data_IF_352585313329
#
_entry.id   IF_352585313329
#
_cell.length_a   1.000
_cell.length_b   1.000
_cell.length_c   1.000
_cell.angle_alpha   90.00
_cell.angle_beta   90.00
_cell.angle_gamma   90.00
#
_symmetry.space_group_name_H-M   'P 1'
#
loop_
_entity.id
_entity.type
_entity.pdbx_description
1 polymer ?
#
# COMPACT_ATOMS: atom_id res chain seq x y z
N UNK A 1 -7.25 -40.93 -28.18
CA UNK A 1 -5.46 -41.01 -28.56
C UNK A 1 -5.72 -40.00 -29.94
N UNK A 2 -5.56 -38.56 -30.22
CA UNK A 2 -5.89 -37.81 -31.58
C UNK A 2 -4.30 -37.40 -31.94
N UNK A 3 -4.36 -37.69 -32.51
CA UNK A 3 -2.89 -37.66 -33.49
C UNK A 3 -2.56 -36.21 -33.93
N UNK A 4 -1.03 -35.92 -33.60
CA UNK A 4 -1.10 -34.12 -33.71
C UNK A 4 -1.47 -33.62 -34.83
N UNK A 5 -1.64 -34.16 -35.46
CA UNK A 5 -1.91 -33.56 -37.12
C UNK A 5 -3.50 -32.89 -36.91
N UNK A 6 -4.21 -33.43 -36.11
CA UNK A 6 -5.68 -32.56 -36.37
C UNK A 6 -5.47 -31.55 -35.74
N UNK A 7 -4.55 -30.62 -35.65
CA UNK A 7 -4.25 -28.97 -34.56
C UNK A 7 -4.43 -28.25 -36.22
N UNK A 8 -5.40 -27.24 -35.87
CA UNK A 8 -5.42 -25.95 -37.04
C UNK A 8 -4.20 -25.41 -36.80
N UNK A 9 -3.94 -24.68 -38.00
CA UNK A 9 -2.20 -23.60 -37.98
C UNK A 9 -2.78 -22.73 -36.61
N UNK A 10 -3.76 -21.94 -36.37
CA UNK A 10 -3.71 -21.84 -35.61
C UNK A 10 -4.48 -21.74 -33.83
N UNK A 11 -4.36 -23.07 -34.05
CA UNK A 11 -4.11 -24.03 -32.66
C UNK A 11 -2.61 -24.07 -31.99
N UNK A 12 -1.94 -24.52 -33.09
CA UNK A 12 -0.27 -24.98 -33.52
C UNK A 12 0.08 -23.64 -32.91
N UNK A 13 -0.20 -22.19 -32.82
CA UNK A 13 0.34 -20.81 -32.84
C UNK A 13 0.45 -20.67 -31.26
N UNK A 14 -0.78 -20.91 -30.97
CA UNK A 14 -1.22 -20.79 -29.71
C UNK A 14 -0.83 -22.23 -28.46
N UNK A 15 -0.58 -23.08 -29.14
CA UNK A 15 0.16 -24.27 -28.22
C UNK A 15 0.82 -23.91 -27.31
N UNK A 16 1.85 -23.05 -27.51
CA UNK A 16 2.95 -22.43 -26.25
C UNK A 16 2.14 -21.37 -25.18
N UNK A 17 1.15 -20.50 -25.74
CA UNK A 17 0.31 -20.28 -24.75
C UNK A 17 -0.63 -20.85 -23.91
N UNK A 18 -0.63 -22.22 -24.30
CA UNK A 18 -1.61 -22.93 -23.68
C UNK A 18 -0.96 -24.16 -22.78
N UNK A 19 0.61 -24.43 -23.38
CA UNK A 19 1.23 -24.70 -21.52
C UNK A 19 1.91 -24.13 -20.99
N UNK A 20 1.92 -22.72 -21.57
CA UNK A 20 2.48 -21.45 -20.94
C UNK A 20 1.09 -21.17 -19.37
N UNK A 21 0.04 -21.22 -19.66
CA UNK A 21 -1.45 -20.92 -19.11
C UNK A 21 -1.43 -22.18 -18.09
N UNK A 22 -1.22 -23.47 -18.61
CA UNK A 22 -1.38 -24.88 -18.01
C UNK A 22 -0.06 -24.57 -17.06
N UNK A 23 1.05 -24.06 -16.89
CA UNK A 23 2.13 -24.76 -16.32
C UNK A 23 1.50 -23.17 -14.98
N UNK A 24 1.05 -21.76 -15.37
CA UNK A 24 1.17 -20.97 -14.22
C UNK A 24 -0.22 -21.51 -13.47
N UNK A 25 -1.18 -22.10 -13.96
CA UNK A 25 -1.90 -22.77 -12.98
C UNK A 25 -1.95 -24.35 -12.24
N UNK A 26 -0.54 -25.15 -12.91
CA UNK A 26 -0.40 -26.11 -12.05
C UNK A 26 0.64 -25.04 -10.83
N UNK A 27 1.36 -24.10 -10.95
CA UNK A 27 1.87 -23.64 -10.19
C UNK A 27 1.17 -22.93 -8.70
N UNK A 28 0.08 -22.65 -9.45
CA UNK A 28 -0.98 -21.46 -8.27
C UNK A 28 -1.95 -22.56 -7.30
N UNK A 29 -2.09 -24.32 -8.18
CA UNK A 29 -2.20 -25.36 -7.21
C UNK A 29 -1.31 -25.77 -6.00
N UNK A 30 0.07 -25.35 -6.49
CA UNK A 30 1.21 -25.98 -5.33
C UNK A 30 1.01 -25.24 -4.55
N UNK A 31 1.16 -23.69 -4.75
CA UNK A 31 1.38 -22.72 -3.46
C UNK A 31 -0.14 -22.90 -2.90
N UNK A 32 -0.92 -22.97 -3.70
CA UNK A 32 -2.42 -22.77 -2.61
C UNK A 32 -2.29 -24.64 -1.42
N UNK A 33 -1.44 -25.29 -1.98
CA UNK A 33 -1.16 -26.64 -1.47
C UNK A 33 -0.17 -26.42 0.17
N UNK A 34 1.28 -25.53 -0.66
CA UNK A 34 2.08 -25.28 0.22
C UNK A 34 1.76 -24.47 1.51
N UNK A 35 0.54 -23.48 1.08
CA UNK A 35 -0.31 -22.63 1.96
C UNK A 35 -0.98 -23.09 3.27
N UNK A 36 -1.68 -24.48 2.65
CA UNK A 36 -2.45 -25.28 2.94
C UNK A 36 -1.54 -25.77 4.49
N UNK A 37 -0.60 -26.51 3.62
CA UNK A 37 0.44 -27.23 4.96
C UNK A 37 1.04 -26.73 5.94
N UNK A 38 1.39 -25.37 5.40
CA UNK A 38 1.87 -24.07 6.46
C UNK A 38 0.78 -23.70 7.47
N UNK A 39 -0.41 -23.86 7.37
CA UNK A 39 -1.68 -23.38 8.39
C UNK A 39 -1.67 -24.30 9.29
N UNK A 40 -1.50 -25.57 8.57
CA UNK A 40 -1.64 -27.26 9.73
C UNK A 40 -0.60 -27.17 10.27
N UNK A 41 0.51 -27.03 10.00
CA UNK A 41 1.98 -26.84 10.52
C UNK A 41 1.56 -25.66 11.79
N UNK A 42 1.59 -24.50 11.50
CA UNK A 42 1.28 -23.24 12.61
C UNK A 42 -0.70 -24.00 13.51
N UNK A 43 -1.20 -24.59 12.95
CA UNK A 43 -2.43 -25.18 13.93
C UNK A 43 -2.06 -26.22 14.79
N UNK A 44 -0.77 -26.83 14.40
CA UNK A 44 -0.44 -28.16 15.37
C UNK A 44 1.13 -27.18 16.62
N UNK A 45 1.30 -26.25 16.16
CA UNK A 45 2.24 -25.36 16.78
C UNK A 45 1.70 -24.94 18.43
N UNK A 46 2.11 -25.74 19.35
CA UNK A 46 2.27 -25.75 21.36
C UNK A 46 2.60 -23.85 21.14
N UNK A 47 1.21 -22.99 21.03
CA UNK A 47 1.62 -21.90 21.46
C UNK A 47 1.92 -21.88 23.17
N UNK A 48 3.40 -21.15 23.41
CA UNK A 48 3.67 -20.84 24.49
C UNK A 48 2.42 -20.06 24.85
N UNK A 49 1.95 -20.59 26.22
CA UNK A 49 1.03 -20.65 27.32
C UNK A 49 1.56 -18.93 27.79
N UNK A 50 0.98 -17.94 27.04
CA UNK A 50 1.47 -16.32 27.83
C UNK A 50 1.47 -16.18 29.07
N UNK A 51 2.60 -16.78 29.73
CA UNK A 51 2.61 -15.92 31.06
C UNK A 51 1.81 -14.77 31.09
N UNK A 52 1.14 -14.37 31.93
CA UNK A 52 0.55 -13.00 32.41
C UNK A 52 1.71 -12.20 32.91
N UNK A 53 2.16 -11.44 31.74
CA UNK A 53 3.39 -10.41 32.28
C UNK A 53 3.02 -8.80 31.86
N UNK A 54 2.66 -8.30 33.07
CA UNK A 54 2.49 -6.99 33.45
C UNK A 54 1.38 -6.28 32.83
N UNK A 55 0.00 -6.07 33.26
CA UNK A 55 -1.01 -5.34 32.99
C UNK A 55 0.03 -3.98 32.33
N UNK A 56 -0.33 -3.64 31.00
CA UNK A 56 -0.52 -2.34 30.86
C UNK A 56 -1.23 -1.10 31.34
N UNK A 57 -0.70 -0.70 32.30
CA UNK A 57 -2.15 0.26 32.46
C UNK A 57 -2.06 1.41 31.92
N UNK A 58 -1.83 1.40 30.79
CA UNK A 58 -1.74 3.07 30.10
C UNK A 58 -3.84 3.22 30.52
N UNK A 59 -3.56 4.58 30.94
CA UNK A 59 -4.95 5.18 30.92
C UNK A 59 -5.46 5.44 29.72
N UNK A 60 -5.71 4.32 28.77
CA UNK A 60 -7.06 4.83 28.15
C UNK A 60 -8.27 5.88 28.85
N UNK A 61 -8.33 7.31 28.71
CA UNK A 61 -9.06 7.75 29.14
C UNK A 61 -10.26 7.37 27.97
N UNK A 62 -11.43 6.56 29.09
CA UNK A 62 -12.80 6.53 28.79
C UNK A 62 -13.58 7.70 28.14
N UNK A 63 -13.18 7.90 26.95
CA UNK A 63 -14.13 8.42 25.97
C UNK A 63 -15.60 7.79 26.00
N UNK A 64 -16.07 7.81 26.42
CA UNK A 64 -17.83 7.93 26.52
C UNK A 64 -18.22 6.81 25.13
N UNK A 65 -18.90 5.36 25.59
CA UNK A 65 -19.25 4.70 24.20
C UNK A 65 -20.36 5.30 24.24
N UNK A 66 -20.52 6.05 22.46
CA UNK A 66 -21.64 6.46 22.02
C UNK A 66 -22.84 5.05 22.61
N UNK A 67 -24.17 5.66 23.37
CA UNK A 67 -25.19 4.79 23.09
C UNK A 67 -25.33 4.16 21.71
N UNK A 68 -25.82 2.46 21.96
CA UNK A 68 -26.39 1.63 21.17
C UNK A 68 -27.94 2.37 19.80
N UNK A 69 -27.43 2.80 19.13
CA UNK A 69 -28.44 3.07 18.07
C UNK A 69 -28.48 1.91 17.81
N UNK A 70 -30.15 1.93 18.22
CA UNK A 70 -30.99 0.84 17.85
C UNK A 70 -31.12 0.65 16.14
N UNK A 71 -31.15 -0.08 15.46
CA UNK A 71 -31.30 0.05 14.25
C UNK A 71 -32.84 -0.67 13.36
N UNK A 72 -33.31 0.19 12.79
CA UNK A 72 -35.02 -0.16 12.71
C UNK A 72 -34.82 -1.22 11.71
N UNK A 73 -35.35 -2.23 11.97
CA UNK A 73 -35.38 -3.68 10.49
C UNK A 73 -36.39 -3.16 10.01
N UNK A 74 -36.05 -2.38 8.80
CA UNK A 74 -37.10 -2.38 7.41
C UNK A 74 -36.54 -2.41 6.06
N UNK A 75 -36.59 -3.33 5.46
CA UNK A 75 -37.25 -3.57 3.86
C UNK A 75 -36.40 -4.19 2.89
N UNK A 76 -37.71 -5.51 2.72
CA UNK A 76 -37.63 -5.81 1.43
C UNK A 76 -36.90 -5.46 0.17
N UNK A 77 -35.37 -5.69 -0.37
CA UNK A 77 -35.35 -5.71 -1.31
C UNK A 77 -36.33 -5.95 -2.43
N UNK A 78 -36.78 -5.05 -3.38
CA UNK A 78 -37.68 -5.26 -4.72
C UNK A 78 -36.71 -5.51 -5.76
N UNK A 79 -36.88 -6.52 -6.03
CA UNK A 79 -36.26 -7.27 -7.34
C UNK A 79 -35.84 -6.27 -8.31
N UNK A 80 -34.50 -5.47 -8.55
CA UNK A 80 -34.65 -4.74 -9.45
C UNK A 80 -34.30 -5.13 -10.60
N UNK A 81 -34.99 -4.67 -11.81
CA UNK A 81 -35.31 -5.11 -13.35
C UNK A 81 -33.77 -5.52 -13.59
N UNK A 82 -33.66 -6.90 -14.12
CA UNK A 82 -32.28 -6.94 -14.77
C UNK A 82 -32.41 -6.79 -16.13
N UNK A 83 -33.05 -6.01 -16.99
CA UNK A 83 -33.16 -5.05 -18.12
C UNK A 83 -31.68 -4.12 -18.15
N UNK A 84 -31.90 -3.91 -17.14
CA UNK A 84 -30.92 -2.36 -16.94
C UNK A 84 -29.40 -2.09 -16.71
N UNK A 85 -29.36 -3.68 -16.39
CA UNK A 85 -27.78 -3.83 -15.55
C UNK A 85 -27.35 -4.27 -16.95
N UNK A 86 -28.11 -5.27 -18.03
CA UNK A 86 -27.65 -5.58 -19.41
C UNK A 86 -26.57 -4.54 -20.11
N UNK A 87 -27.61 -3.67 -19.90
CA UNK A 87 -27.52 -2.33 -21.08
C UNK A 87 -26.38 -0.99 -20.34
N UNK A 88 -26.20 -1.31 -19.44
CA UNK A 88 -24.84 -1.28 -18.83
C UNK A 88 -23.63 -1.60 -19.04
N UNK A 89 -23.47 -2.90 -19.07
CA UNK A 89 -22.17 -3.54 -19.26
C UNK A 89 -21.67 -3.51 -21.29
N UNK A 90 -23.14 -2.97 -21.80
CA UNK A 90 -22.78 -3.44 -23.36
C UNK A 90 -22.24 -1.86 -23.73
N UNK A 91 -22.38 -0.53 -22.79
CA UNK A 91 -22.07 0.67 -23.08
C UNK A 91 -20.55 0.99 -22.75
N UNK A 92 -20.44 0.00 -21.34
CA UNK A 92 -18.88 0.33 -20.98
C UNK A 92 -17.65 -0.88 -21.99
N UNK A 93 -18.19 -1.71 -22.74
CA UNK A 93 -17.61 -2.72 -23.95
C UNK A 93 -17.54 -1.64 -24.64
N UNK A 94 -18.29 -1.00 -25.26
CA UNK A 94 -17.62 -0.18 -26.36
C UNK A 94 -17.03 1.30 -26.41
N UNK A 95 -17.12 1.67 -25.04
CA UNK A 95 -16.19 2.72 -24.70
C UNK A 95 -14.74 2.09 -24.74
N UNK A 96 -14.40 1.19 -23.70
CA UNK A 96 -13.40 0.67 -23.81
C UNK A 96 -12.58 -0.05 -24.71
N UNK A 97 -13.38 -0.56 -25.83
CA UNK A 97 -12.40 -0.47 -26.99
C UNK A 97 -11.96 0.03 -28.11
N UNK A 98 -12.37 1.23 -27.65
CA UNK A 98 -12.66 2.82 -28.44
C UNK A 98 -10.91 3.16 -27.75
N UNK A 99 -10.81 3.31 -26.68
CA UNK A 99 -9.51 3.82 -25.75
C UNK A 99 -8.59 3.20 -25.92
N UNK A 100 -8.41 1.72 -25.61
CA UNK A 100 -7.42 0.85 -26.00
C UNK A 100 -7.08 0.89 -27.47
N UNK A 101 -7.66 0.93 -28.55
CA UNK A 101 -7.35 1.28 -30.50
C UNK A 101 -6.69 2.96 -30.42
N UNK A 102 -6.97 3.94 -29.69
CA UNK A 102 -6.33 4.96 -29.54
C UNK A 102 -4.90 5.12 -28.45
N UNK A 103 -4.81 4.45 -27.44
CA UNK A 103 -3.43 3.80 -27.37
C UNK A 103 -2.24 3.56 -27.95
N UNK A 104 -2.79 2.18 -28.87
CA UNK A 104 -1.96 1.51 -29.46
C UNK A 104 -2.02 2.55 -31.12
N UNK A 105 -2.64 3.48 -31.30
CA UNK A 105 -2.09 4.12 -32.40
C UNK A 105 -1.27 5.61 -32.24
N UNK A 106 -0.76 6.32 -30.72
CA UNK A 106 -0.04 6.78 -30.17
C UNK A 106 1.33 5.94 -30.06
N UNK A 107 1.56 4.63 -30.11
CA UNK A 107 2.73 4.27 -29.62
C UNK A 107 3.32 4.13 -30.93
N UNK A 108 3.42 4.03 -32.38
CA UNK A 108 4.05 4.28 -33.43
C UNK A 108 4.83 5.07 -34.23
N UNK A 109 4.84 6.20 -33.10
CA UNK A 109 5.90 7.71 -34.06
C UNK A 109 7.29 6.69 -34.02
N UNK A 110 7.86 6.53 -35.86
CA UNK A 110 9.21 6.29 -35.68
C UNK A 110 10.31 7.36 -34.61
N UNK A 111 10.49 7.43 -33.85
CA UNK A 111 11.30 8.93 -33.53
C UNK A 111 12.87 7.96 -34.01
N UNK A 112 13.16 9.20 -34.97
CA UNK A 112 14.95 8.69 -35.50
C UNK A 112 15.39 9.97 -34.28
N UNK A 113 16.61 9.68 -33.31
CA UNK A 113 17.10 10.92 -32.61
C UNK A 113 17.63 9.81 -31.67
N UNK A 114 19.28 9.81 -32.02
CA UNK A 114 20.43 9.14 -31.05
C UNK A 114 20.39 10.40 -30.02
N UNK A 115 20.23 10.19 -28.57
CA UNK A 115 20.57 11.03 -27.65
C UNK A 115 22.04 10.82 -27.55
N UNK A 116 22.39 11.87 -27.60
CA UNK A 116 24.26 11.61 -27.27
C UNK A 116 24.73 11.37 -25.54
N UNK A 117 25.09 10.60 -25.43
CA UNK A 117 25.38 10.08 -24.10
C UNK A 117 26.41 11.61 -23.16
N UNK A 118 25.58 12.45 -22.98
CA UNK A 118 26.17 13.41 -21.86
C UNK A 118 26.18 12.75 -20.46
N UNK A 119 27.25 12.06 -20.20
CA UNK A 119 27.55 11.36 -18.67
C UNK A 119 27.78 12.81 -17.77
N UNK A 120 26.32 13.18 -17.64
CA UNK A 120 26.00 14.19 -16.04
C UNK A 120 26.29 12.99 -14.87
N UNK A 121 26.79 13.75 -14.30
CA UNK A 121 27.12 13.24 -13.31
C UNK A 121 25.80 13.48 -12.62
N UNK A 122 24.83 12.44 -11.77
CA UNK A 122 23.54 13.03 -11.22
C UNK A 122 23.83 13.82 -10.23
N UNK A 123 23.31 15.19 -10.72
CA UNK A 123 23.17 16.05 -9.42
C UNK A 123 22.80 15.60 -8.01
N UNK A 124 23.42 15.42 -6.78
CA UNK A 124 23.26 14.80 -5.61
C UNK A 124 21.55 15.42 -5.42
N UNK A 125 20.85 14.39 -5.22
CA UNK A 125 19.14 14.31 -4.83
C UNK A 125 19.17 15.64 -3.44
N UNK A 126 18.60 16.37 -3.47
CA UNK A 126 18.36 17.06 -2.38
C UNK A 126 17.19 16.29 -1.65
N UNK A 127 16.96 16.68 -0.19
CA UNK A 127 16.00 15.64 0.37
C UNK A 127 14.59 16.31 0.33
N UNK A 128 14.11 17.22 -0.34
CA UNK A 128 13.22 17.51 -1.21
C UNK A 128 12.69 16.79 -2.58
N UNK A 129 13.64 16.21 -3.25
CA UNK A 129 13.59 15.91 -4.51
C UNK A 129 13.27 14.31 -4.23
N UNK A 130 13.71 13.98 -3.11
CA UNK A 130 13.87 12.53 -2.97
C UNK A 130 12.38 11.87 -3.05
N UNK A 131 12.30 10.81 -3.51
CA UNK A 131 10.90 10.35 -3.59
C UNK A 131 10.45 9.22 -1.88
N UNK A 132 9.31 10.00 -1.51
CA UNK A 132 8.67 9.51 -0.06
C UNK A 132 7.67 8.71 -0.59
N UNK A 133 7.45 7.25 -0.45
CA UNK A 133 6.72 6.29 -1.03
C UNK A 133 5.44 6.14 -0.39
N UNK A 134 5.10 6.40 1.06
CA UNK A 134 4.59 6.94 2.20
C UNK A 134 4.20 7.98 2.40
N UNK A 135 2.85 8.48 2.29
CA UNK A 135 2.61 9.79 3.16
C UNK A 135 0.75 9.69 3.83
N UNK A 136 0.73 10.64 4.39
CA UNK A 136 -0.12 10.88 5.21
C UNK A 136 -0.38 11.91 6.05
N UNK A 137 -1.44 12.00 7.06
CA UNK A 137 -1.63 13.13 8.50
C UNK A 137 -1.49 12.75 9.57
N UNK A 138 -0.34 13.14 10.35
CA UNK A 138 -0.37 12.23 11.95
C UNK A 138 -1.79 12.80 12.95
N UNK A 139 -2.51 11.91 13.58
CA UNK A 139 -3.32 11.57 14.65
C UNK A 139 -2.70 11.81 15.39
N UNK A 140 -1.85 11.43 15.82
CA UNK A 140 -1.39 10.99 17.22
C UNK A 140 0.89 11.31 17.31
N UNK A 141 1.37 11.67 18.32
CA UNK A 141 2.84 11.82 18.43
C UNK A 141 2.96 11.47 19.64
N UNK A 142 3.95 10.33 19.91
CA UNK A 142 4.21 10.50 21.12
C UNK A 142 6.19 9.95 21.50
N UNK A 143 6.99 10.86 22.21
CA UNK A 143 7.72 10.65 22.02
C UNK A 143 8.31 10.27 23.58
N UNK A 144 8.63 8.46 23.39
CA UNK A 144 9.14 8.15 24.49
C UNK A 144 10.23 6.72 24.03
N UNK A 145 11.07 6.97 25.01
CA UNK A 145 12.04 5.53 24.41
C UNK A 145 11.76 4.14 24.96
N UNK A 146 12.12 4.00 23.45
CA UNK A 146 11.66 2.41 23.29
C UNK A 146 12.66 1.36 23.05
N UNK A 147 12.11 0.34 22.82
CA UNK A 147 12.56 -0.97 21.58
C UNK A 147 11.86 -1.38 20.56
N UNK A 148 12.14 -1.38 19.39
CA UNK A 148 11.61 -2.03 18.21
C UNK A 148 12.75 -3.05 18.02
N UNK A 149 12.00 -4.10 18.42
CA UNK A 149 13.68 -5.32 17.49
C UNK A 149 14.74 -5.18 18.53
N UNK A 150 15.80 -5.38 17.56
CA UNK A 150 17.08 -4.78 18.14
C UNK A 150 17.69 -2.85 17.87
N UNK A 151 16.34 -2.48 17.37
CA UNK A 151 16.75 -0.55 17.30
C UNK A 151 16.02 -0.14 18.61
N UNK A 152 17.00 1.05 18.78
CA UNK A 152 15.91 1.91 20.19
C UNK A 152 15.50 2.78 19.36
N UNK A 153 14.30 3.18 19.65
CA UNK A 153 13.18 4.17 19.12
C UNK A 153 13.13 5.39 19.86
N UNK A 154 13.04 6.47 19.69
CA UNK A 154 12.83 7.60 20.64
C UNK A 154 11.46 7.96 20.58
N UNK A 155 10.57 7.76 20.18
CA UNK A 155 9.25 7.67 19.61
C UNK A 155 8.29 7.26 18.85
N UNK A 156 6.89 8.03 18.74
CA UNK A 156 6.71 7.37 17.55
C UNK A 156 5.31 8.16 16.84
N UNK A 157 4.51 8.15 15.72
CA UNK A 157 3.58 8.93 15.31
C UNK A 157 2.27 7.65 14.91
N UNK A 158 0.90 7.49 15.28
CA UNK A 158 0.20 7.14 14.49
C UNK A 158 -0.08 8.05 12.88
N UNK A 159 -0.26 7.25 12.00
CA UNK A 159 -0.35 8.25 10.68
C UNK A 159 -1.43 7.78 9.92
N UNK A 160 -2.60 8.80 9.36
CA UNK A 160 -3.99 8.10 8.60
C UNK A 160 -2.97 8.70 7.47
N UNK A 161 -3.31 7.45 6.31
CA UNK A 161 -2.87 7.53 5.26
C UNK A 161 -3.96 7.03 3.86
N UNK A 162 -4.03 7.38 2.91
CA UNK A 162 -4.87 6.45 1.78
C UNK A 162 -4.10 5.19 2.02
N UNK A 163 -5.62 4.55 1.45
CA UNK A 163 -6.22 3.11 1.73
C UNK A 163 -5.26 2.18 1.05
N UNK A 164 -4.77 2.46 -0.72
CA UNK A 164 -3.98 2.03 -1.47
C UNK A 164 -2.82 1.92 -0.93
N UNK A 165 -2.09 2.49 0.13
CA UNK A 165 -0.41 2.73 -0.03
C UNK A 165 0.30 1.56 0.14
N UNK A 166 1.23 1.71 -0.59
CA UNK A 166 2.19 0.05 -0.36
C UNK A 166 1.69 -0.96 -1.22
N UNK A 167 0.84 -0.99 -1.80
CA UNK A 167 -0.27 -2.20 -2.59
C UNK A 167 -1.22 -2.64 -1.15
N UNK A 168 -1.98 -1.43 -0.69
CA UNK A 168 -2.61 -2.02 0.47
C UNK A 168 -2.33 -1.83 1.94
N UNK A 169 -0.75 -2.24 1.80
CA UNK A 169 0.10 -3.27 3.25
C UNK A 169 -0.63 -2.29 4.15
N UNK A 170 0.31 -0.73 4.25
CA UNK A 170 0.02 -0.09 5.04
C UNK A 170 -1.93 0.42 5.79
N UNK A 171 -2.80 0.15 5.18
CA UNK A 171 -4.18 0.37 5.44
C UNK A 171 -4.19 1.75 5.56
N UNK A 172 -5.60 2.02 6.00
CA UNK A 172 -5.83 3.81 6.80
C UNK A 172 -5.05 4.25 7.82
N UNK A 173 -4.87 3.55 8.28
CA UNK A 173 -4.01 4.05 9.51
C UNK A 173 -2.79 3.35 10.32
N UNK A 174 -1.84 3.65 10.21
CA UNK A 174 -0.24 3.37 10.62
C UNK A 174 0.66 3.41 11.37
N UNK A 175 1.49 3.17 11.87
CA UNK A 175 2.15 3.65 13.04
C UNK A 175 3.64 4.29 12.14
N UNK A 176 4.26 4.84 12.40
CA UNK A 176 5.63 5.25 12.30
C UNK A 176 6.15 5.45 13.27
N UNK A 177 7.46 4.35 13.28
CA UNK A 177 8.51 4.61 14.08
C UNK A 177 10.33 5.40 14.06
N UNK A 178 10.08 6.05 15.02
CA UNK A 178 11.35 7.20 14.81
C UNK A 178 12.41 6.63 15.71
N UNK A 179 13.34 6.36 14.98
CA UNK A 179 14.84 6.15 15.34
C UNK A 179 15.56 7.30 15.95
N UNK A 180 16.98 7.34 16.15
CA UNK A 180 17.66 8.02 16.93
C UNK A 180 18.60 9.26 15.41
N UNK A 181 18.37 8.33 14.83
CA UNK A 181 19.16 8.68 13.04
C UNK A 181 18.41 9.21 11.90
N UNK A 182 16.85 8.83 12.83
CA UNK A 182 15.64 9.61 11.68
C UNK A 182 16.04 11.05 11.52
N UNK A 183 15.67 11.33 10.18
CA UNK A 183 15.81 12.78 10.02
C UNK A 183 14.68 13.56 9.27
N UNK A 184 14.01 14.72 10.52
CA UNK A 184 13.19 15.12 9.92
C UNK A 184 13.40 16.53 9.21
N UNK A 185 13.04 16.92 7.88
CA UNK A 185 12.92 17.98 7.01
C UNK A 185 11.76 18.60 6.86
N UNK A 186 11.39 20.26 6.46
CA UNK A 186 10.50 20.54 6.62
C UNK A 186 10.34 21.25 5.17
N UNK A 187 9.30 20.92 4.63
CA UNK A 187 9.10 21.66 2.99
C UNK A 187 8.75 22.88 2.80
N UNK A 188 9.88 24.25 2.86
CA UNK A 188 9.42 25.27 2.30
C UNK A 188 9.51 25.52 1.05
N UNK A 189 8.67 27.12 0.71
CA UNK A 189 8.92 27.34 -0.57
C UNK A 189 10.55 27.79 -1.20
N UNK A 190 11.43 27.61 -0.65
CA UNK A 190 12.16 27.82 -1.11
C UNK A 190 13.31 26.51 -1.28
N UNK A 191 12.98 25.53 -0.53
CA UNK A 191 13.67 24.39 -0.34
C UNK A 191 12.95 23.45 1.15
N UNK A 192 13.76 22.66 1.64
CA UNK A 192 13.52 21.79 2.41
C UNK A 192 15.03 22.18 3.74
N UNK A 193 14.88 22.67 4.72
CA UNK A 193 15.09 22.74 5.66
C UNK A 193 15.43 21.24 7.24
N UNK A 194 16.16 21.26 7.53
CA UNK A 194 16.47 20.06 8.53
C UNK A 194 15.84 20.87 10.01
N UNK A 195 14.52 19.94 10.30
CA UNK A 195 13.76 20.41 11.62
C UNK A 195 14.22 19.16 12.54
N UNK A 196 13.72 19.66 14.17
CA UNK A 196 14.02 18.31 15.23
C UNK A 196 12.80 17.14 15.06
N UNK A 197 12.79 16.55 15.15
CA UNK A 197 12.03 15.39 15.85
C UNK A 197 10.65 16.22 16.51
N UNK A 198 11.08 16.71 17.48
CA UNK A 198 9.97 17.29 17.77
C UNK A 198 9.37 18.32 17.99
N UNK A 199 9.45 19.04 16.18
CA UNK A 199 9.13 19.62 15.39
C UNK A 199 7.33 18.92 14.68
N UNK A 200 7.52 17.92 15.11
CA UNK A 200 6.29 16.95 14.72
C UNK A 200 4.86 17.07 15.58
N UNK A 201 3.99 17.09 14.84
CA UNK A 201 2.47 17.71 15.33
C UNK A 201 1.53 17.19 14.71
N UNK A 202 0.44 16.90 15.68
CA UNK A 202 -0.61 16.15 14.79
C UNK A 202 -1.59 17.39 14.15
N UNK A 203 -1.99 17.04 13.01
CA UNK A 203 -2.19 17.76 12.03
C UNK A 203 -1.62 18.07 10.79
N UNK A 204 -0.22 17.72 11.12
CA UNK A 204 0.64 18.06 10.08
C UNK A 204 0.45 16.61 9.02
N UNK A 205 0.51 16.89 7.46
CA UNK A 205 0.95 15.99 6.68
C UNK A 205 2.35 16.15 6.12
N UNK A 206 2.32 14.80 6.39
CA UNK A 206 3.91 13.96 6.13
C UNK A 206 3.96 13.22 5.15
N UNK A 207 5.33 13.02 4.29
CA UNK A 207 5.55 11.81 3.68
C UNK A 207 6.83 11.64 4.03
N UNK A 208 7.11 10.02 3.94
CA UNK A 208 7.89 9.16 4.59
C UNK A 208 8.90 8.54 3.42
N UNK A 209 10.11 8.22 4.00
CA UNK A 209 11.07 7.53 3.65
C UNK A 209 10.89 6.03 5.03
N UNK A 210 10.72 5.07 4.32
CA UNK A 210 10.71 3.85 5.08
C UNK A 210 12.10 3.29 4.74
N UNK A 211 12.92 2.10 5.43
CA UNK A 211 13.67 1.23 5.35
C UNK A 211 13.11 0.01 4.69
N UNK A 212 11.98 -0.14 4.64
CA UNK A 212 11.25 -1.18 3.58
C UNK A 212 10.45 -2.34 3.99
N UNK A 213 10.77 -2.16 5.56
CA UNK A 213 10.72 -3.07 6.16
C UNK A 213 8.87 -2.93 6.71
N UNK A 214 8.06 -3.45 6.67
CA UNK A 214 6.45 -3.66 7.12
C UNK A 214 6.31 -4.25 8.18
N UNK A 215 6.18 -4.26 9.49
CA UNK A 215 5.75 -4.95 10.95
C UNK A 215 4.94 -4.83 10.51
N UNK A 216 4.11 -6.54 10.10
CA UNK A 216 2.74 -7.74 10.15
C UNK A 216 1.87 -7.32 11.51
N UNK A 217 1.12 -6.02 11.69
CA UNK A 217 0.45 -5.98 12.72
C UNK A 217 -1.06 -4.98 12.58
N UNK A 218 -1.58 -4.76 13.41
CA UNK A 218 -3.01 -3.78 13.17
C UNK A 218 -2.79 -2.93 14.54
N UNK A 219 -2.76 -1.90 14.64
CA UNK A 219 -2.29 -1.29 12.98
C UNK A 219 -0.80 -1.43 12.62
N UNK A 220 -0.69 -1.72 11.35
CA UNK A 220 0.65 -2.01 10.67
C UNK A 220 1.47 -0.61 11.30
N UNK A 221 3.05 -1.18 11.58
CA UNK A 221 3.82 -0.33 12.04
C UNK A 221 5.28 -0.38 11.20
N UNK A 222 5.79 0.95 10.45
CA UNK A 222 7.18 1.13 9.89
C UNK A 222 8.12 1.76 10.65
N UNK A 223 9.32 1.52 10.27
CA UNK A 223 10.60 3.05 10.61
C UNK A 223 10.73 3.34 9.86
N UNK A 224 10.62 5.13 9.86
CA UNK A 224 11.13 6.45 9.18
C UNK A 224 12.35 6.09 8.81
N UNK A 225 13.55 6.40 7.84
CA UNK A 225 14.58 7.00 7.89
C UNK A 225 14.25 8.15 7.67
N UNK A 226 13.33 8.93 7.00
CA UNK A 226 13.37 10.01 6.76
C UNK A 226 11.99 10.18 6.64
N UNK A 227 11.90 12.00 7.42
CA UNK A 227 10.55 12.02 7.47
C UNK A 227 10.27 13.82 6.87
N UNK A 228 9.80 14.18 5.76
CA UNK A 228 9.54 15.31 5.37
C UNK A 228 7.98 15.84 5.88
N UNK A 229 8.08 16.83 6.68
CA UNK A 229 6.75 17.69 6.35
C UNK A 229 6.49 18.42 5.56
N UNK A 230 5.40 18.55 4.93
CA UNK A 230 4.43 19.00 3.76
C UNK A 230 4.08 20.08 4.27
N UNK A 231 4.04 21.23 3.64
CA UNK A 231 3.58 22.40 3.65
C UNK A 231 1.76 21.98 3.42
N UNK A 232 0.89 21.95 4.60
CA UNK A 232 -0.98 21.42 4.20
C UNK A 232 -0.77 22.86 3.56
N UNK A 233 -1.18 22.47 2.68
CA UNK A 233 -1.34 24.03 1.36
C UNK A 233 -3.04 24.35 2.68
N UNK A 234 -2.70 25.94 3.13
CA UNK A 234 -4.10 26.63 3.47
C UNK A 234 -5.28 26.36 3.25
N UNK A 235 -5.97 25.17 3.61
CA UNK A 235 -7.82 24.79 2.96
C UNK A 235 -8.09 26.84 3.69
N UNK A 236 -8.71 27.55 1.99
CA UNK A 236 -9.07 28.75 2.48
C UNK A 236 -10.37 29.01 3.28
N UNK A 237 -10.17 29.13 4.12
CA UNK A 237 -11.23 29.54 4.98
C UNK A 237 -12.29 30.17 4.74
#
# INVERSE_FOLDING_TARGET
MTTPDDFTQEERENLFLIEHLQKLYDTRIQDEQALHAIGARLASFPWPTVRESVPWQGRYREHQAPKPVSFPLSSRPKAASLTLLATALAVILLTGSFTALLLFLQHHSPDHGTPAHGSGTPAAATPCTQAYPVSGTITSVEFQNGSLGNATTVGGAVVKGPQEQLHGLLGGDFIVHFLKETRVFEQQEKGCHAVSLTSLKVGQRIQIQSDGDIMQSLPPQIVALQVMIVAGGRGGS
#
